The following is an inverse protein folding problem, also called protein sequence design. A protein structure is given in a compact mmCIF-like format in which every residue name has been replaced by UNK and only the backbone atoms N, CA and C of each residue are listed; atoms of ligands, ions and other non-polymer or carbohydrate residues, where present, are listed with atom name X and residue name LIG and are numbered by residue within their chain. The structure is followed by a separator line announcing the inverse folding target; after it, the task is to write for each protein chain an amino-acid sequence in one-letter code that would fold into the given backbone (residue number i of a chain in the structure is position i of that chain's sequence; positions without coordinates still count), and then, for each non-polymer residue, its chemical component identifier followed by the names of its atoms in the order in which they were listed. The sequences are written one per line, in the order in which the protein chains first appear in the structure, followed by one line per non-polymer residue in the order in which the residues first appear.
data_IF_264448870016
#
_entry.id   IF_264448870016
#
_cell.length_a   1.000
_cell.length_b   1.000
_cell.length_c   1.000
_cell.angle_alpha   90.00
_cell.angle_beta   90.00
_cell.angle_gamma   90.00
#
_symmetry.space_group_name_H-M   'P 1'
#
loop_
_entity.id
_entity.type
_entity.pdbx_description
1 polymer ?
#
# COMPACT_ATOMS: atom_id res chain seq x y z
N UNK A 1 -20.42 1.78 8.26
CA UNK A 1 -19.27 0.68 8.51
C UNK A 1 -18.15 1.38 7.49
N UNK A 2 -16.47 1.83 8.49
CA UNK A 2 -15.49 2.35 7.54
C UNK A 2 -15.04 1.34 6.97
N UNK A 3 -14.82 0.03 7.45
CA UNK A 3 -14.00 -1.28 6.96
C UNK A 3 -15.04 -2.03 5.52
N UNK A 4 -16.44 -1.44 5.31
CA UNK A 4 -16.59 -2.42 4.21
C UNK A 4 -16.79 -1.01 2.94
N UNK A 5 -16.23 -0.23 3.83
CA UNK A 5 -15.76 1.17 2.72
C UNK A 5 -14.74 0.95 2.41
N UNK A 6 -13.76 0.55 2.92
CA UNK A 6 -12.56 0.43 2.50
C UNK A 6 -12.32 -0.63 1.82
N UNK A 7 -12.40 -1.77 1.91
CA UNK A 7 -13.01 -3.11 1.50
C UNK A 7 -13.48 -3.16 -0.11
N UNK A 8 -14.82 -2.21 -0.07
CA UNK A 8 -14.93 -2.01 -1.17
C UNK A 8 -13.99 -1.07 -2.56
N UNK A 9 -13.38 0.17 -1.77
CA UNK A 9 -12.28 0.93 -2.49
C UNK A 9 -11.21 -0.25 -3.24
N UNK A 10 -10.63 -1.54 -1.92
CA UNK A 10 -9.56 -1.73 -2.24
C UNK A 10 -10.04 -2.92 -3.76
N UNK A 11 -11.25 -3.49 -3.77
CA UNK A 11 -11.62 -4.43 -4.35
C UNK A 11 -12.08 -3.70 -5.85
N UNK A 12 -12.54 -2.54 -5.77
CA UNK A 12 -12.63 -1.73 -6.88
C UNK A 12 -11.64 -1.32 -8.22
N UNK A 13 -10.17 -1.46 -7.04
CA UNK A 13 -8.92 -1.15 -7.70
C UNK A 13 -8.52 -2.20 -9.14
N UNK A 14 -8.56 -3.85 -8.39
CA UNK A 14 -9.01 -5.01 -9.64
C UNK A 14 -7.81 -5.05 -9.98
N UNK A 15 -6.61 -5.07 -8.53
CA UNK A 15 -5.23 -5.56 -9.06
C UNK A 15 -5.11 -7.04 -9.66
N UNK A 16 -4.15 -6.91 -10.70
CA UNK A 16 -3.54 -8.16 -11.32
C UNK A 16 -2.21 -8.31 -11.66
N UNK A 17 -2.17 -9.87 -10.82
CA UNK A 17 -0.18 -10.24 -11.08
C UNK A 17 0.18 -10.70 -12.23
N UNK A 18 -0.89 -10.60 -13.34
CA UNK A 18 -0.40 -11.05 -14.89
C UNK A 18 0.10 -10.35 -15.40
N UNK A 19 -0.61 -9.07 -15.09
CA UNK A 19 -0.60 -7.94 -16.03
C UNK A 19 0.11 -6.86 -15.18
N UNK A 20 0.28 -6.83 -13.76
CA UNK A 20 0.81 -5.95 -13.20
C UNK A 20 0.19 -4.05 -12.83
N UNK A 21 -1.26 -4.44 -13.17
CA UNK A 21 -1.98 -3.65 -13.28
C UNK A 21 -2.54 -2.68 -12.23
N UNK A 22 -2.96 -1.80 -11.82
CA UNK A 22 -3.55 -0.90 -10.38
C UNK A 22 -2.40 -1.10 -9.20
N UNK A 23 -1.66 -1.49 -9.48
CA UNK A 23 -0.33 -1.90 -8.09
C UNK A 23 0.24 -0.19 -7.47
N UNK A 24 0.24 1.13 -7.92
CA UNK A 24 0.64 1.87 -7.97
C UNK A 24 -0.79 2.47 -7.33
N UNK A 25 -2.19 3.01 -7.74
CA UNK A 25 -2.90 3.11 -7.04
C UNK A 25 -3.38 2.60 -5.57
N UNK A 26 -3.13 1.30 -5.72
CA UNK A 26 -3.66 0.46 -4.59
C UNK A 26 -2.61 0.77 -3.66
N UNK A 27 -1.20 0.89 -3.36
CA UNK A 27 0.17 1.17 -2.81
C UNK A 27 -0.64 2.59 -2.12
N UNK A 28 -0.84 4.05 -3.06
CA UNK A 28 -1.28 4.81 -2.54
C UNK A 28 -2.64 4.71 -1.97
N UNK A 29 -3.03 4.40 -2.44
CA UNK A 29 -4.55 3.62 -0.98
C UNK A 29 -4.30 3.69 0.50
N UNK A 30 -3.44 2.48 0.44
CA UNK A 30 -2.85 1.84 1.38
C UNK A 30 -2.00 2.63 2.35
N UNK A 31 -1.13 3.68 2.08
CA UNK A 31 -0.15 4.41 2.20
C UNK A 31 -0.84 5.71 2.81
N UNK A 32 -2.12 5.95 2.44
CA UNK A 32 -2.59 7.31 2.51
C UNK A 32 -3.94 6.60 3.86
N UNK A 33 -4.15 5.28 3.90
CA UNK A 33 -4.74 4.81 5.31
C UNK A 33 -4.01 4.74 6.26
N UNK A 34 -2.47 4.60 6.28
CA UNK A 34 -2.02 4.39 7.11
C UNK A 34 -0.92 5.55 8.15
N UNK A 35 -0.81 6.12 6.94
CA UNK A 35 -0.57 8.00 7.56
C UNK A 35 -1.96 8.47 8.08
N UNK A 36 -2.97 7.93 7.93
CA UNK A 36 -4.38 8.38 8.89
C UNK A 36 -4.30 8.08 10.12
N UNK A 37 -3.50 7.25 10.39
CA UNK A 37 -3.53 6.29 11.29
C UNK A 37 -2.08 6.55 12.15
N UNK A 38 -1.35 7.60 11.88
CA UNK A 38 -0.17 7.81 12.19
C UNK A 38 1.09 7.47 12.33
N UNK A 39 0.80 6.83 10.71
CA UNK A 39 2.08 5.40 11.03
C UNK A 39 2.78 6.32 9.89
N UNK A 40 4.71 6.27 10.11
CA UNK A 40 5.15 6.70 9.10
C UNK A 40 5.67 6.04 7.78
N UNK A 41 4.90 5.99 6.67
CA UNK A 41 5.10 5.78 5.36
C UNK A 41 5.18 6.27 4.24
N UNK A 42 6.42 4.85 3.47
CA UNK A 42 7.09 5.00 2.39
C UNK A 42 6.63 4.28 1.68
N UNK A 43 6.29 4.79 0.39
CA UNK A 43 6.52 3.64 -0.99
C UNK A 43 7.75 3.65 -1.66
N UNK A 44 7.89 1.87 -1.67
CA UNK A 44 9.79 1.99 -2.68
C UNK A 44 8.65 0.73 -3.89
N UNK A 45 9.54 1.42 -4.80
CA UNK A 45 9.38 0.53 -6.16
C UNK A 45 10.91 0.07 -6.29
N UNK A 46 10.19 -1.25 -6.61
CA UNK A 46 11.66 -1.83 -6.75
C UNK A 46 11.94 -1.98 -8.98
N UNK A 47 12.78 -1.99 -9.50
CA UNK A 47 13.26 -2.13 -10.79
C UNK A 47 13.24 -3.33 -11.04
N UNK A 48 11.95 -3.71 -12.24
CA UNK A 48 12.27 -5.37 -12.87
C UNK A 48 12.08 -5.41 -13.91
N UNK A 49 12.70 -6.79 -14.60
CA UNK A 49 12.83 -6.20 -15.77
C UNK A 49 11.85 -6.27 -17.02
N UNK A 50 10.78 -6.50 -16.60
CA UNK A 50 9.42 -6.25 -17.11
C UNK A 50 9.35 -4.62 -17.26
N UNK A 51 10.36 -3.48 -16.53
CA UNK A 51 10.26 -2.25 -16.29
C UNK A 51 8.48 -1.94 -16.00
N UNK A 52 7.84 -2.96 -15.49
CA UNK A 52 6.76 -2.30 -14.95
C UNK A 52 6.39 -2.21 -13.17
N UNK A 53 5.84 -1.22 -12.57
CA UNK A 53 6.03 -0.59 -11.11
C UNK A 53 5.77 -1.89 -10.19
N UNK A 54 6.01 -1.83 -9.18
CA UNK A 54 6.25 -3.28 -8.02
C UNK A 54 6.08 -2.10 -6.75
N UNK A 55 5.54 -1.51 -6.45
CA UNK A 55 5.68 -0.41 -5.03
C UNK A 55 4.92 -1.31 -3.99
N UNK A 56 5.72 -1.07 -3.00
CA UNK A 56 5.69 -1.72 -1.46
C UNK A 56 5.23 -0.86 -0.79
N UNK A 57 4.56 -0.89 -0.15
CA UNK A 57 3.78 -0.04 1.52
C UNK A 57 5.08 -0.58 2.31
N UNK A 58 5.87 0.33 2.66
CA UNK A 58 6.92 0.40 4.15
C UNK A 58 5.48 1.48 5.26
N UNK A 59 5.18 1.04 6.36
CA UNK A 59 4.17 1.65 6.93
C UNK A 59 5.16 1.27 8.82
N UNK A 60 5.53 1.76 9.20
CA UNK A 60 6.15 2.04 10.34
C UNK A 60 5.10 2.62 11.71
N UNK A 61 5.05 1.78 12.54
CA UNK A 61 4.28 2.23 13.80
C UNK A 61 5.51 2.55 15.06
N UNK A 62 5.08 3.30 15.45
CA UNK A 62 6.31 3.97 16.75
C UNK A 62 5.35 3.40 17.68
N UNK A 63 5.54 2.93 18.56
CA UNK A 63 4.85 2.17 20.12
C UNK A 63 5.97 2.76 21.27
N UNK A 64 7.13 3.03 20.50
CA UNK A 64 8.42 3.38 22.30
C UNK A 64 8.41 2.00 22.52
N UNK A 65 8.88 0.83 22.05
CA UNK A 65 9.24 -0.31 22.37
C UNK A 65 10.96 -0.77 22.26
N UNK A 66 11.29 -0.74 23.35
CA UNK A 66 12.95 -0.78 23.02
C UNK A 66 13.59 -1.63 22.27
N UNK A 67 13.02 -2.64 21.91
CA UNK A 67 13.02 -3.57 20.89
C UNK A 67 11.76 -4.12 20.11
N UNK A 68 11.69 -4.61 18.51
CA UNK A 68 11.26 -4.87 17.75
C UNK A 68 10.49 -6.49 17.99
#
# INVERSE_FOLDING_TARGET
MYEINLLKKLVALNTNSATKENYKECAQLIANETRKLGMKTKIIDVPAPDKKPRPNVLAELDVGAEKT
#
